data_IF_438087585537
#
_entry.id   IF_438087585537
#
_cell.length_a   1.000
_cell.length_b   1.000
_cell.length_c   1.000
_cell.angle_alpha   90.00
_cell.angle_beta   90.00
_cell.angle_gamma   90.00
#
_symmetry.space_group_name_H-M   'P 1'
#
loop_
_entity.id
_entity.type
_entity.pdbx_description
1 polymer ?
#
# COMPACT_ATOMS: atom_id res chain seq x y z
N UNK A 1 -6.52 12.29 -10.18
CA UNK A 1 -7.82 13.35 -10.74
C UNK A 1 -7.39 14.61 -11.08
N UNK A 2 -7.75 15.67 -10.95
CA UNK A 2 -7.25 17.25 -11.07
C UNK A 2 -6.57 17.71 -9.56
N UNK A 3 -7.34 16.81 -8.77
CA UNK A 3 -6.79 16.87 -7.30
C UNK A 3 -6.03 15.99 -6.88
N UNK A 4 -5.03 15.29 -7.71
CA UNK A 4 -4.08 14.15 -7.45
C UNK A 4 -4.61 13.27 -6.91
N UNK A 5 -5.56 12.51 -6.46
CA UNK A 5 -6.72 11.40 -6.43
C UNK A 5 -6.74 10.09 -7.07
N UNK A 6 -6.27 9.23 -6.49
CA UNK A 6 -6.54 7.73 -7.57
C UNK A 6 -7.13 7.11 -6.33
N UNK A 7 -7.98 5.79 -7.56
CA UNK A 7 -8.89 4.96 -6.84
C UNK A 7 -8.71 3.69 -7.87
N UNK A 8 -8.70 2.66 -7.64
CA UNK A 8 -8.82 1.50 -8.13
C UNK A 8 -9.43 0.40 -7.16
N UNK A 9 -10.49 -0.46 -7.93
CA UNK A 9 -10.65 -2.22 -7.58
C UNK A 9 -10.21 -3.05 -7.43
N UNK A 10 -9.81 -4.11 -6.82
CA UNK A 10 -8.91 -5.23 -7.07
C UNK A 10 -9.00 -5.83 -5.97
N UNK A 11 -8.88 -7.32 -5.93
CA UNK A 11 -9.17 -8.03 -5.12
C UNK A 11 -7.92 -7.98 -3.73
N UNK A 12 -8.41 -7.84 -2.51
CA UNK A 12 -7.24 -8.63 -1.11
C UNK A 12 -6.62 -9.13 -1.78
N UNK A 13 -4.73 -8.79 -2.14
CA UNK A 13 -3.35 -9.15 -1.99
C UNK A 13 -3.55 -10.68 -0.69
N UNK A 14 -3.00 -11.54 -1.53
CA UNK A 14 -2.88 -12.98 -0.58
C UNK A 14 -1.26 -12.94 -0.35
N UNK A 15 -0.91 -13.88 0.71
CA UNK A 15 0.67 -14.01 1.08
C UNK A 15 0.89 -15.12 0.42
N UNK A 16 2.35 -14.92 -0.46
CA UNK A 16 2.90 -16.09 -1.05
C UNK A 16 4.44 -16.53 -0.28
N UNK A 17 5.14 -17.12 -0.33
CA UNK A 17 6.25 -18.00 0.16
C UNK A 17 7.61 -16.89 0.16
N UNK A 18 7.33 -16.39 1.67
CA UNK A 18 8.68 -15.58 1.92
C UNK A 18 8.17 -13.89 1.66
N UNK A 19 6.82 -13.80 1.46
CA UNK A 19 6.18 -12.28 1.21
C UNK A 19 4.95 -12.02 2.03
N UNK A 20 4.86 -11.10 2.85
CA UNK A 20 3.39 -10.64 3.28
C UNK A 20 2.50 -9.79 2.18
N UNK A 21 1.21 -10.43 2.37
CA UNK A 21 0.43 -9.19 1.33
C UNK A 21 0.75 -8.23 1.10
N UNK A 22 0.72 -7.97 -0.26
CA UNK A 22 1.17 -6.37 -1.16
C UNK A 22 0.55 -6.00 -2.24
N UNK A 23 0.43 -5.00 -2.53
CA UNK A 23 0.42 -4.48 -4.00
C UNK A 23 1.29 -3.65 -4.21
N UNK A 24 1.76 -3.93 -5.76
CA UNK A 24 3.19 -3.07 -6.52
C UNK A 24 2.52 -1.67 -6.94
N UNK A 25 3.06 -0.74 -6.81
CA UNK A 25 2.91 0.39 -7.31
C UNK A 25 3.93 1.26 -7.77
N UNK A 26 3.84 1.67 -8.96
CA UNK A 26 4.93 2.39 -9.82
C UNK A 26 3.85 4.12 -9.91
N UNK A 27 4.93 4.89 -9.64
CA UNK A 27 4.13 6.36 -9.82
C UNK A 27 5.08 7.11 -10.32
N UNK A 28 4.93 8.01 -11.35
CA UNK A 28 5.24 8.93 -12.21
C UNK A 28 4.23 10.53 -11.90
N UNK A 29 4.91 11.11 -12.03
CA UNK A 29 4.58 12.72 -11.57
C UNK A 29 5.40 14.12 -12.49
N UNK A 30 5.03 14.99 -13.40
CA UNK A 30 5.70 15.68 -13.45
C UNK A 30 7.07 16.79 -12.59
N UNK A 31 7.65 16.66 -13.06
CA UNK A 31 8.70 17.41 -11.97
C UNK A 31 9.82 16.49 -10.98
N UNK A 32 8.34 15.13 -10.41
CA UNK A 32 9.36 14.30 -9.38
C UNK A 32 9.87 13.47 -10.50
N UNK A 33 10.81 12.55 -9.52
CA UNK A 33 11.54 11.28 -10.08
C UNK A 33 9.88 10.51 -10.57
N UNK A 34 10.67 8.97 -10.43
CA UNK A 34 9.73 8.34 -10.53
C UNK A 34 10.26 7.25 -9.70
N UNK A 35 8.63 6.63 -8.45
CA UNK A 35 8.78 6.18 -7.02
C UNK A 35 8.50 4.50 -7.59
N UNK A 36 8.88 3.77 -7.04
CA UNK A 36 8.77 2.22 -7.36
C UNK A 36 8.53 1.78 -5.48
N UNK A 37 7.33 1.36 -5.23
CA UNK A 37 7.05 1.13 -3.53
C UNK A 37 6.10 0.20 -3.66
N UNK A 38 5.77 -0.11 -2.41
CA UNK A 38 4.54 -1.38 -2.34
C UNK A 38 3.46 -0.58 -0.77
N UNK A 39 2.42 -1.16 -1.29
CA UNK A 39 1.70 -0.95 -0.09
C UNK A 39 1.67 -2.50 0.27
N UNK A 40 1.51 -2.67 2.03
CA UNK A 40 1.06 -3.67 2.41
C UNK A 40 0.00 -3.83 3.82
N UNK A 41 -0.53 -4.66 3.70
CA UNK A 41 -2.13 -4.98 4.54
C UNK A 41 -1.39 -5.04 6.09
N UNK A 42 -2.17 -4.27 7.00
CA UNK A 42 -1.90 -3.67 8.29
C UNK A 42 -2.56 -5.16 8.92
N UNK A 43 -1.63 -5.59 9.89
CA UNK A 43 -1.86 -6.55 10.96
C UNK A 43 -1.83 -8.49 10.31
N UNK A 44 -1.06 -8.30 9.22
CA UNK A 44 -0.74 -9.32 8.20
C UNK A 44 0.06 -9.96 9.07
N UNK A 45 0.21 -11.33 9.88
CA UNK A 45 1.18 -12.26 10.69
C UNK A 45 2.49 -11.98 10.54
N UNK A 46 2.50 -11.96 8.74
CA UNK A 46 4.20 -11.79 7.74
C UNK A 46 4.59 -10.73 7.60
N UNK A 47 4.45 -9.34 7.90
CA UNK A 47 4.87 -8.46 8.54
C UNK A 47 5.92 -8.66 9.28
N UNK A 48 5.76 -9.13 10.29
CA UNK A 48 6.83 -9.37 11.45
C UNK A 48 8.27 -9.51 10.47
N UNK A 49 8.14 -11.08 9.52
CA UNK A 49 9.11 -11.69 8.99
C UNK A 49 9.42 -11.33 7.82
N UNK A 50 8.55 -10.34 6.66
CA UNK A 50 8.89 -9.87 5.07
C UNK A 50 10.38 -9.17 5.14
N UNK A 51 11.20 -9.58 4.75
CA UNK A 51 12.89 -9.02 4.25
C UNK A 51 12.59 -7.73 3.78
N UNK A 52 11.81 -7.41 2.86
CA UNK A 52 11.77 -6.23 2.03
C UNK A 52 11.10 -5.18 2.78
N UNK A 53 9.76 -5.35 3.88
CA UNK A 53 9.24 -4.28 4.67
C UNK A 53 10.26 -4.01 5.86
N UNK A 54 10.96 -5.49 6.38
CA UNK A 54 11.68 -4.99 7.10
C UNK A 54 13.10 -4.25 6.92
N UNK A 55 13.30 -4.31 5.53
CA UNK A 55 14.94 -3.17 5.43
C UNK A 55 14.34 -1.74 5.48
N UNK A 56 13.21 -1.28 5.52
CA UNK A 56 12.62 -0.05 5.63
C UNK A 56 12.96 0.27 7.13
N UNK A 57 14.19 1.08 7.61
CA UNK A 57 14.54 1.23 8.60
C UNK A 57 13.81 1.89 9.59
N UNK A 58 13.47 3.38 8.79
CA UNK A 58 12.77 4.69 9.19
C UNK A 58 11.01 4.18 9.64
N UNK A 59 10.82 4.69 10.97
CA UNK A 59 9.64 3.79 11.53
C UNK A 59 8.30 4.34 11.05
N UNK A 60 8.70 5.92 10.65
CA UNK A 60 7.58 6.55 10.22
C UNK A 60 7.76 6.32 8.59
N UNK A 61 8.43 5.90 7.77
CA UNK A 61 8.39 5.60 6.50
C UNK A 61 8.12 4.03 6.59
N UNK A 62 8.08 3.30 6.94
CA UNK A 62 7.99 2.29 6.85
C UNK A 62 6.28 1.83 7.28
N UNK A 63 5.65 2.89 8.39
CA UNK A 63 4.29 3.26 8.74
C UNK A 63 3.70 3.67 7.40
N UNK A 64 3.89 4.80 6.73
CA UNK A 64 3.33 4.85 5.44
C UNK A 64 3.32 3.83 4.69
N UNK A 65 3.92 2.92 4.61
CA UNK A 65 3.36 1.64 3.35
C UNK A 65 2.77 0.91 4.07
N UNK A 66 2.05 0.87 5.27
CA UNK A 66 1.33 -0.49 5.67
C UNK A 66 -0.06 0.62 6.10
N UNK A 67 -0.71 -0.53 5.31
CA UNK A 67 -2.46 0.31 4.80
C UNK A 67 -3.24 -0.77 5.44
N UNK A 68 -4.25 -0.06 6.78
CA UNK A 68 -5.37 -0.66 6.71
C UNK A 68 -6.30 -0.76 6.11
N UNK A 69 -7.35 -2.14 5.90
CA UNK A 69 -8.49 -2.18 5.31
C UNK A 69 -9.27 -2.28 6.26
N UNK A 70 -10.46 -1.37 6.13
CA UNK A 70 -11.98 -0.93 6.78
C UNK A 70 -13.02 -1.52 5.73
N UNK A 71 -14.29 -2.27 6.51
CA UNK A 71 -15.11 -2.89 5.85
C UNK A 71 -16.05 -1.16 5.16
N UNK A 72 -16.13 -1.70 3.96
CA UNK A 72 -16.44 -0.28 2.77
C UNK A 72 -17.64 -1.27 2.06
N UNK A 73 -18.64 -2.02 2.79
CA UNK A 73 -20.21 -2.12 2.34
C UNK A 73 -21.12 -1.54 1.37
N UNK A 74 -20.76 0.01 1.49
CA UNK A 74 -21.13 0.98 1.23
C UNK A 74 -20.41 0.85 -0.31
N UNK A 75 -19.72 0.24 -0.78
CA UNK A 75 -19.34 0.26 -2.08
C UNK A 75 -20.06 -0.86 -2.74
N UNK A 76 -19.77 -2.40 -1.81
CA UNK A 76 -20.12 -3.55 -2.68
C UNK A 76 -20.49 -4.45 -1.34
N UNK A 77 -20.85 -5.21 -1.19
CA UNK A 77 -21.03 -5.98 -0.15
C UNK A 77 -19.84 -7.35 -0.15
N UNK A 78 -19.77 -7.15 1.38
CA UNK A 78 -18.19 -7.85 1.62
C UNK A 78 -16.42 -6.89 0.97
N UNK A 79 -16.88 -5.83 0.44
CA UNK A 79 -15.51 -4.69 -0.30
C UNK A 79 -14.89 -4.03 1.49
N UNK A 80 -13.50 -4.20 0.94
CA UNK A 80 -12.93 -3.52 2.15
C UNK A 80 -12.22 -1.99 1.61
N UNK A 81 -11.83 -1.26 1.98
CA UNK A 81 -11.22 0.12 1.87
C UNK A 81 -9.92 0.24 2.25
N UNK A 82 -9.27 0.75 1.80
CA UNK A 82 -7.84 1.07 2.37
C UNK A 82 -7.12 2.54 1.21
N UNK A 83 -7.26 3.76 2.70
CA UNK A 83 -6.13 4.72 2.04
C UNK A 83 -4.30 4.09 1.57
N UNK A 84 -3.98 4.57 0.66
CA UNK A 84 -2.43 5.04 0.71
C UNK A 84 -2.22 6.17 -0.57
N UNK A 85 -2.00 7.32 0.65
CA UNK A 85 -1.23 8.05 0.38
C UNK A 85 0.29 8.69 0.36
N UNK A 86 0.71 9.17 -1.00
CA UNK A 86 1.75 8.84 -1.66
C UNK A 86 2.18 10.21 -1.88
N UNK A 87 3.48 10.02 -0.73
CA UNK A 87 4.39 11.81 -1.16
C UNK A 87 5.31 11.35 -1.95
N UNK A 88 5.62 12.39 -3.16
CA UNK A 88 6.75 12.51 -3.76
C UNK A 88 7.73 14.08 -3.33
N UNK A 89 8.46 13.67 -3.64
CA UNK A 89 9.58 14.94 -3.46
C UNK A 89 9.28 15.28 -4.97
N UNK A 90 9.09 16.92 -5.23
CA UNK A 90 8.91 18.03 -6.30
C UNK A 90 9.20 19.17 -6.15
#
# INVERSE_FOLDING_TARGET
>A
DASGRYAFRTIRPVAYPGRTPHIHFKVHAPGAGRLTTQLYVADEPQNATDGVLNAIRDRNARASVIVRLEEAGEIEAGALKGTFDIVLDI
#
